data_IF_872719364458
#
_entry.id   IF_872719364458
#
_cell.length_a   1.000
_cell.length_b   1.000
_cell.length_c   1.000
_cell.angle_alpha   90.00
_cell.angle_beta   90.00
_cell.angle_gamma   90.00
#
_symmetry.space_group_name_H-M   'P 1'
#
loop_
_entity.id
_entity.type
_entity.pdbx_description
1 polymer ?
#
# COMPACT_ATOMS: atom_id res chain seq x y z
N UNK A 1 -23.44 -19.13 -7.47
CA UNK A 1 -21.56 -19.02 -7.81
C UNK A 1 -21.44 -17.77 -6.90
N UNK A 2 -21.04 -18.45 -5.77
CA UNK A 2 -20.59 -17.81 -4.65
C UNK A 2 -18.74 -17.16 -4.94
N UNK A 3 -18.95 -15.46 -5.46
CA UNK A 3 -17.57 -15.17 -5.70
C UNK A 3 -17.21 -15.01 -4.11
N UNK A 4 -15.76 -15.88 -3.37
CA UNK A 4 -15.30 -15.90 -2.44
C UNK A 4 -13.91 -15.01 -2.59
N UNK A 5 -13.99 -14.10 -3.60
CA UNK A 5 -13.08 -13.09 -3.48
C UNK A 5 -13.11 -11.69 -2.89
N UNK A 6 -12.89 -11.34 -2.40
CA UNK A 6 -12.73 -10.10 -1.18
C UNK A 6 -11.85 -9.22 -1.48
N UNK A 7 -10.83 -8.88 -2.49
CA UNK A 7 -9.79 -8.47 -3.24
C UNK A 7 -9.51 -7.79 -4.77
N UNK A 8 -9.80 -6.85 -5.25
CA UNK A 8 -9.72 -6.71 -6.31
C UNK A 8 -8.00 -6.12 -6.26
N UNK A 9 -7.43 -6.45 -7.49
CA UNK A 9 -5.63 -5.90 -7.61
C UNK A 9 -5.59 -5.23 -8.92
N UNK A 10 -5.52 -4.09 -8.77
CA UNK A 10 -4.93 -3.16 -9.77
C UNK A 10 -3.79 -2.76 -10.13
N UNK A 11 -3.23 -3.08 -11.32
CA UNK A 11 -1.50 -2.87 -11.15
C UNK A 11 -1.77 -2.32 -12.30
N UNK A 12 -0.86 -0.76 -11.90
CA UNK A 12 -1.46 0.62 -12.43
C UNK A 12 0.28 0.72 -12.90
N UNK A 13 0.79 0.95 -14.79
CA UNK A 13 2.15 1.45 -14.96
C UNK A 13 2.29 2.40 -14.80
N UNK A 14 3.44 3.16 -14.16
CA UNK A 14 4.26 4.62 -13.96
C UNK A 14 3.73 5.69 -15.44
N UNK A 15 4.34 4.83 -16.08
CA UNK A 15 3.44 6.09 -17.46
C UNK A 15 1.64 6.68 -16.94
N UNK A 16 1.09 5.63 -16.84
CA UNK A 16 -0.36 5.20 -16.34
C UNK A 16 -0.55 6.84 -15.38
N UNK A 17 0.17 5.81 -14.37
CA UNK A 17 -0.02 7.37 -12.64
C UNK A 17 0.48 8.36 -13.51
N UNK A 18 1.07 8.72 -14.27
CA UNK A 18 1.59 10.06 -14.77
C UNK A 18 1.15 10.89 -14.95
N UNK A 19 -0.21 10.55 -15.79
CA UNK A 19 -1.40 11.38 -16.19
C UNK A 19 -1.84 11.92 -15.03
N UNK A 20 -1.85 11.21 -13.83
CA UNK A 20 -2.46 12.21 -12.32
C UNK A 20 -1.38 12.81 -11.92
N UNK A 21 -0.14 12.34 -11.85
CA UNK A 21 1.34 12.69 -10.81
C UNK A 21 2.28 12.80 -11.81
N UNK A 22 2.72 14.33 -12.36
CA UNK A 22 3.68 14.76 -13.69
C UNK A 22 5.09 14.10 -13.10
N UNK A 23 5.30 13.99 -11.37
CA UNK A 23 6.60 13.55 -11.19
C UNK A 23 6.69 12.36 -10.71
N UNK A 24 6.04 11.58 -11.43
CA UNK A 24 5.93 10.21 -10.42
C UNK A 24 7.05 9.29 -11.52
N UNK A 25 8.06 8.77 -10.99
CA UNK A 25 9.31 7.90 -11.04
C UNK A 25 8.73 6.88 -12.23
N UNK A 26 9.81 7.06 -13.25
CA UNK A 26 9.16 6.11 -14.81
C UNK A 26 9.52 4.89 -14.31
N UNK A 27 10.40 3.98 -13.46
CA UNK A 27 10.53 2.49 -13.15
C UNK A 27 9.37 2.37 -11.82
N UNK A 28 8.74 3.17 -11.59
CA UNK A 28 7.66 2.68 -10.21
C UNK A 28 6.63 2.40 -10.69
N UNK A 29 5.79 1.40 -10.61
CA UNK A 29 4.41 0.98 -10.72
C UNK A 29 3.33 1.07 -9.16
N UNK A 30 2.27 1.33 -9.34
CA UNK A 30 1.34 1.02 -8.37
C UNK A 30 0.24 0.15 -8.11
N UNK A 31 0.23 -0.19 -7.07
CA UNK A 31 -0.68 -1.43 -6.75
C UNK A 31 -2.01 -1.28 -6.06
N UNK A 32 -2.88 -0.62 -6.96
CA UNK A 32 -4.27 -0.34 -6.15
C UNK A 32 -5.15 -1.12 -5.92
N UNK A 33 -5.13 -1.98 -4.32
CA UNK A 33 -5.72 -2.81 -3.79
C UNK A 33 -7.24 -2.33 -3.42
N UNK A 34 -8.08 -3.14 -3.88
CA UNK A 34 -9.52 -3.17 -3.46
C UNK A 34 -10.23 -3.91 -2.87
N UNK A 35 -10.68 -4.03 -1.38
CA UNK A 35 -11.27 -4.50 -0.50
C UNK A 35 -12.99 -4.27 -0.35
N UNK A 36 -13.25 -5.73 -0.19
CA UNK A 36 -14.70 -5.79 -0.47
C UNK A 36 -15.44 -4.59 0.73
N UNK A 37 -14.87 -4.55 1.75
CA UNK A 37 -15.82 -3.85 2.64
C UNK A 37 -15.70 -2.23 2.45
N UNK A 38 -14.91 -1.82 1.18
CA UNK A 38 -14.76 -0.56 1.26
C UNK A 38 -13.18 -0.39 1.14
N UNK A 39 -12.43 -0.97 1.93
CA UNK A 39 -11.11 -0.31 1.86
C UNK A 39 -10.05 -0.13 0.55
N UNK A 40 -9.56 1.17 0.78
CA UNK A 40 -8.18 0.99 -0.59
C UNK A 40 -6.69 1.13 0.01
N UNK A 41 -6.14 0.55 -0.34
CA UNK A 41 -4.69 0.22 0.37
C UNK A 41 -3.89 0.43 -1.07
N UNK A 42 -3.15 1.35 -1.58
CA UNK A 42 -1.93 1.76 -2.52
C UNK A 42 -0.92 1.28 -1.97
N UNK A 43 0.11 0.18 -2.71
CA UNK A 43 1.16 -0.15 -2.83
C UNK A 43 2.17 -0.03 -4.16
N UNK A 44 3.44 1.12 -3.76
CA UNK A 44 4.65 1.04 -4.82
C UNK A 44 5.18 -0.15 -4.99
N UNK A 45 5.68 -0.45 -6.00
CA UNK A 45 6.83 -0.97 -6.62
C UNK A 45 7.67 -0.79 -7.55
N UNK A 46 8.58 -1.40 -7.82
CA UNK A 46 9.18 -1.41 -9.24
C UNK A 46 9.29 -2.27 -10.14
N UNK A 47 9.11 -1.65 -11.58
CA UNK A 47 9.01 -2.31 -12.44
C UNK A 47 9.30 -3.94 -12.32
N UNK A 48 11.05 -3.49 -12.26
CA UNK A 48 11.69 -5.16 -12.05
C UNK A 48 11.23 -6.41 -10.94
N UNK A 49 10.55 -5.97 -10.26
CA UNK A 49 9.96 -6.49 -8.95
C UNK A 49 8.21 -7.32 -9.46
N UNK A 50 7.99 -7.45 -10.45
CA UNK A 50 6.24 -7.20 -11.15
C UNK A 50 6.61 -9.05 -11.01
N UNK A 51 7.21 -9.63 -11.51
CA UNK A 51 7.02 -11.28 -11.06
C UNK A 51 6.78 -11.45 -9.36
N UNK A 52 7.39 -10.59 -8.70
CA UNK A 52 7.27 -11.00 -7.38
C UNK A 52 6.28 -10.26 -6.77
N UNK A 53 5.16 -9.51 -6.84
CA UNK A 53 4.67 -8.58 -6.54
C UNK A 53 3.40 -8.96 -5.94
N UNK A 54 2.92 -9.83 -6.88
CA UNK A 54 1.25 -11.02 -6.60
C UNK A 54 1.73 -12.15 -5.74
N UNK A 55 2.92 -12.49 -5.10
CA UNK A 55 2.71 -13.00 -3.97
C UNK A 55 3.09 -11.99 -2.63
N UNK A 56 3.53 -11.21 -2.86
CA UNK A 56 4.34 -10.19 -1.81
C UNK A 56 3.04 -9.39 -1.81
N UNK A 57 1.85 -8.89 -2.43
CA UNK A 57 0.95 -8.22 -2.41
C UNK A 57 -0.30 -9.34 -1.15
N UNK A 58 -0.47 -10.60 -1.52
CA UNK A 58 -0.81 -11.64 -1.32
C UNK A 58 -0.84 -11.64 0.60
N UNK A 59 0.82 -11.62 0.48
CA UNK A 59 1.38 -11.63 1.88
C UNK A 59 0.54 -10.19 2.79
N UNK A 60 1.23 -9.67 2.53
CA UNK A 60 0.83 -8.18 2.91
C UNK A 60 -0.66 -7.55 2.85
N UNK A 61 -1.47 -7.88 2.29
CA UNK A 61 -2.66 -7.91 2.61
C UNK A 61 -3.43 -9.20 3.42
N UNK A 62 -2.54 -10.25 3.86
CA UNK A 62 -2.82 -11.34 4.32
C UNK A 62 -4.30 -12.06 4.14
N UNK A 63 -4.03 -12.22 2.86
CA UNK A 63 -5.31 -13.30 2.22
C UNK A 63 -4.92 -14.34 1.59
N UNK A 64 -5.89 -14.89 0.98
CA UNK A 64 -5.36 -16.48 0.43
C UNK A 64 -5.57 -15.84 -1.16
N UNK A 65 -4.14 -16.80 -2.17
CA UNK A 65 -5.03 -16.31 -3.11
C UNK A 65 -6.14 -16.49 -4.42
N UNK A 66 -7.02 -17.60 -3.70
CA UNK A 66 -7.90 -17.64 -4.41
C UNK A 66 -9.22 -16.72 -3.87
N UNK A 67 -8.88 -15.75 -2.91
CA UNK A 67 -9.77 -14.26 -2.75
C UNK A 67 -9.63 -12.80 -3.26
N UNK A 68 -8.19 -13.33 -3.89
CA UNK A 68 -7.82 -11.98 -4.77
C UNK A 68 -7.62 -12.42 -6.56
N UNK A 69 -8.56 -11.22 -6.89
CA UNK A 69 -8.28 -11.18 -8.55
C UNK A 69 -7.01 -9.79 -8.93
N UNK A 70 -6.58 -10.18 -9.91
CA UNK A 70 -5.57 -9.32 -10.35
C UNK A 70 -5.90 -8.71 -11.78
N UNK A 71 -5.82 -7.64 -12.23
CA UNK A 71 -5.69 -6.66 -13.37
C UNK A 71 -4.56 -6.25 -13.45
N UNK A 72 -3.93 -6.10 -14.62
CA UNK A 72 -4.04 -6.94 -15.61
C UNK A 72 -3.71 -8.88 -14.85
N UNK A 73 -4.20 -10.04 -16.04
CA UNK A 73 -3.76 -11.29 -15.57
C UNK A 73 -2.69 -11.15 -15.37
N UNK A 74 -2.33 -12.37 -14.07
CA UNK A 74 -1.09 -12.78 -13.32
C UNK A 74 -1.24 -14.36 -13.23
N UNK A 75 -0.14 -14.98 -13.79
CA UNK A 75 -0.25 -16.71 -13.63
C UNK A 75 -0.50 -16.83 -12.20
N UNK A 76 -1.50 -17.92 -12.56
CA UNK A 76 -1.87 -18.25 -11.00
C UNK A 76 -2.83 -17.63 -10.11
N UNK A 77 -3.53 -16.64 -11.22
CA UNK A 77 -4.01 -16.01 -10.43
C UNK A 77 -5.75 -15.92 -10.90
N UNK A 78 -6.70 -15.30 -10.46
CA UNK A 78 -7.77 -14.88 -10.83
C UNK A 78 -7.91 -13.57 -11.65
N UNK A 79 -8.39 -13.52 -13.06
CA UNK A 79 -8.52 -12.01 -13.45
C UNK A 79 -10.30 -11.43 -13.94
N UNK A 80 -10.27 -10.19 -13.21
CA UNK A 80 -11.49 -9.73 -14.04
C UNK A 80 -11.49 -8.93 -15.15
N UNK A 81 -12.85 -8.93 -16.06
CA UNK A 81 -12.96 -7.84 -16.55
C UNK A 81 -12.65 -6.31 -16.03
N UNK A 82 -11.72 -5.48 -16.46
CA UNK A 82 -12.13 -4.15 -15.72
C UNK A 82 -12.11 -3.51 -16.86
N UNK A 83 -13.19 -2.42 -16.64
CA UNK A 83 -13.75 -2.21 -17.20
C UNK A 83 -13.46 -0.54 -17.53
N UNK A 84 -13.24 0.30 -18.82
CA UNK A 84 -12.85 1.55 -18.72
C UNK A 84 -13.58 2.99 -17.71
N UNK A 85 -14.48 2.39 -17.25
CA UNK A 85 -15.14 3.28 -16.04
C UNK A 85 -15.50 3.17 -14.97
N UNK A 86 -14.37 1.79 -14.56
CA UNK A 86 -13.56 1.59 -13.35
C UNK A 86 -12.25 2.28 -13.64
N UNK A 87 -11.65 2.22 -14.25
CA UNK A 87 -10.45 2.44 -14.32
C UNK A 87 -10.27 4.50 -14.10
N UNK A 88 -10.89 4.96 -14.64
CA UNK A 88 -11.41 6.46 -14.67
C UNK A 88 -11.58 6.79 -13.18
N UNK A 89 -12.38 6.05 -12.84
CA UNK A 89 -12.41 6.19 -11.30
C UNK A 89 -11.46 5.92 -10.54
N UNK A 90 -10.89 4.65 -10.58
CA UNK A 90 -9.58 4.46 -9.95
C UNK A 90 -8.57 5.46 -10.10
N UNK A 91 -8.45 5.84 -11.34
CA UNK A 91 -7.53 6.78 -11.51
C UNK A 91 -8.24 8.25 -10.74
N UNK A 92 -9.21 8.82 -10.94
CA UNK A 92 -9.73 9.82 -9.65
C UNK A 92 -9.37 9.31 -8.06
N UNK A 93 -9.77 8.21 -7.73
CA UNK A 93 -9.19 7.70 -6.72
C UNK A 93 -7.46 7.67 -5.76
N UNK A 94 -6.74 7.35 -7.35
CA UNK A 94 -5.42 7.94 -7.16
C UNK A 94 -5.10 9.76 -6.99
N UNK A 95 -5.56 9.99 -7.95
CA UNK A 95 -5.46 11.57 -7.87
C UNK A 95 -5.99 11.97 -6.67
N UNK A 96 -6.91 11.76 -5.76
CA UNK A 96 -7.78 12.53 -4.40
C UNK A 96 -6.75 11.75 -3.13
N UNK A 97 -5.15 10.92 -3.74
CA UNK A 97 -4.31 11.10 -2.59
C UNK A 97 -3.13 11.06 -2.68
N UNK A 98 -2.64 12.44 -2.88
CA UNK A 98 -1.33 13.23 -3.40
C UNK A 98 -0.28 12.60 -2.69
N UNK A 99 -0.43 11.98 -1.39
CA UNK A 99 1.01 11.60 -0.77
C UNK A 99 1.35 10.60 -0.99
N UNK A 100 1.04 9.17 -2.12
CA UNK A 100 1.47 8.25 -3.07
C UNK A 100 2.88 8.85 -3.77
N UNK A 101 2.45 9.88 -3.81
CA UNK A 101 3.97 10.57 -5.12
C UNK A 101 4.94 10.80 -4.04
N UNK A 102 4.90 11.13 -3.02
CA UNK A 102 6.03 11.13 -1.59
C UNK A 102 6.62 9.81 -1.78
N UNK A 103 5.31 8.64 -1.54
CA UNK A 103 5.89 7.62 -1.12
C UNK A 103 6.56 6.77 -2.35
N UNK A 104 6.09 6.84 -3.78
CA UNK A 104 6.61 6.99 -4.47
C UNK A 104 8.03 7.16 -4.78
N UNK A 105 8.75 8.72 -4.59
CA UNK A 105 9.64 9.31 -4.80
C UNK A 105 10.65 8.35 -3.62
N UNK A 106 10.12 8.44 -2.37
CA UNK A 106 10.65 8.20 -1.37
C UNK A 106 10.89 6.52 -1.75
N UNK A 107 10.59 5.52 -2.40
CA UNK A 107 10.71 4.23 -2.62
C UNK A 107 11.30 3.90 -3.82
N UNK A 108 11.91 4.96 -4.84
CA UNK A 108 12.51 5.12 -5.99
C UNK A 108 13.96 5.35 -5.24
N UNK A 109 14.37 6.21 -4.38
CA UNK A 109 15.66 6.68 -4.18
C UNK A 109 15.80 5.59 -3.28
N UNK A 110 15.05 4.80 -1.95
CA UNK A 110 15.71 3.51 -1.00
C UNK A 110 15.99 2.80 -2.44
N UNK A 111 15.21 2.42 -3.13
CA UNK A 111 15.56 0.80 -4.05
C UNK A 111 16.40 1.46 -5.05
N UNK A 112 17.13 2.31 -5.30
CA UNK A 112 18.33 2.61 -5.91
C UNK A 112 19.58 2.68 -5.27
N UNK A 113 19.49 3.18 -4.03
CA UNK A 113 20.71 3.36 -3.58
C UNK A 113 20.73 1.86 -2.59
N UNK A 114 20.18 0.86 -2.55
CA UNK A 114 19.89 -0.23 -2.21
C UNK A 114 20.54 -1.17 -3.15
N UNK A 115 20.39 -0.46 -4.84
CA UNK A 115 20.80 -1.66 -5.36
C UNK A 115 22.25 -0.76 -5.41
N UNK A 116 22.49 0.29 -5.46
CA UNK A 116 24.28 0.96 -5.89
C UNK A 116 25.10 0.03 -4.62
N UNK A 117 24.56 0.44 -3.44
CA UNK A 117 25.24 -0.64 -2.15
C UNK A 117 25.83 -1.89 -2.06
N UNK A 118 25.02 -2.26 -3.40
CA UNK A 118 24.25 -4.03 -3.04
C UNK A 118 24.06 -4.44 -2.11
N UNK A 119 22.59 -3.94 -1.59
CA UNK A 119 21.69 -4.35 -0.69
C UNK A 119 20.69 -4.66 -1.05
N UNK A 120 20.09 -5.88 -0.39
CA UNK A 120 18.96 -6.45 -0.77
C UNK A 120 18.00 -5.56 -0.72
N UNK A 121 17.26 -4.71 -1.47
CA UNK A 121 16.00 -3.51 -0.71
C UNK A 121 14.91 -4.37 -0.48
N UNK A 122 14.68 -5.65 -0.53
CA UNK A 122 13.40 -6.23 0.21
C UNK A 122 13.37 -5.73 1.83
N UNK A 123 14.37 -6.10 2.28
CA UNK A 123 15.52 -6.03 3.69
C UNK A 123 15.35 -4.41 3.62
N UNK A 124 15.99 -3.49 3.23
CA UNK A 124 16.23 -2.45 3.65
C UNK A 124 14.75 -1.69 3.72
N UNK A 125 13.82 -1.92 2.55
CA UNK A 125 12.16 -1.50 2.54
C UNK A 125 11.64 -1.98 3.67
N UNK A 126 12.26 -3.08 4.00
CA UNK A 126 11.54 -3.68 5.53
C UNK A 126 10.00 -4.68 5.17
N UNK A 127 10.25 -4.98 3.84
CA UNK A 127 9.44 -5.87 3.07
C UNK A 127 9.46 -7.27 3.39
N UNK A 128 10.87 -7.80 3.81
CA UNK A 128 11.02 -8.98 4.24
C UNK A 128 11.15 -8.66 5.71
N UNK A 129 11.08 -9.59 6.87
CA UNK A 129 11.69 -9.72 7.90
C UNK A 129 12.69 -10.53 7.50
N UNK A 130 13.76 -9.36 8.33
CA UNK A 130 15.42 -10.53 8.85
C UNK A 130 15.15 -11.06 9.75
N UNK A 131 15.05 -12.97 9.00
CA UNK A 131 15.66 -13.79 9.70
C UNK A 131 16.86 -13.44 11.16
N UNK A 132 16.77 -12.87 12.02
CA UNK A 132 17.83 -12.71 12.71
C UNK A 132 17.71 -13.61 13.74
N UNK A 133 18.65 -14.65 13.19
CA UNK A 133 18.69 -15.96 14.46
C UNK A 133 19.63 -15.00 15.72
N UNK A 134 19.57 -14.62 16.42
CA UNK A 134 20.40 -13.77 17.14
C UNK A 134 21.48 -14.33 18.14
N UNK A 135 22.53 -13.90 17.17
CA UNK A 135 23.79 -14.07 17.99
C UNK A 135 23.37 -12.54 18.92
N UNK A 136 24.29 -13.04 20.27
CA UNK A 136 24.37 -11.69 21.22
C UNK A 136 25.20 -10.72 20.97
N UNK A 137 24.20 -9.23 20.79
CA UNK A 137 24.79 -7.73 21.59
C UNK A 137 26.50 -7.68 21.42
N UNK A 138 26.60 -6.43 21.24
CA UNK A 138 27.24 -5.31 22.07
C UNK A 138 26.82 -4.39 21.10
N UNK A 139 26.63 -3.17 22.10
CA UNK A 139 25.82 -1.72 21.28
C UNK A 139 26.19 -0.43 21.88
N UNK A 140 27.49 0.07 21.46
CA UNK A 140 28.11 1.24 22.19
C UNK A 140 27.01 2.12 21.94
N UNK A 141 26.97 2.80 23.30
CA UNK A 141 26.38 4.05 24.77
C UNK A 141 26.83 5.15 24.00
N UNK A 142 25.11 5.84 23.02
CA UNK A 142 25.49 7.20 22.79
C UNK A 142 23.99 7.59 23.59
N UNK A 143 24.10 8.53 24.42
CA UNK A 143 23.12 8.94 25.38
C UNK A 143 21.97 10.15 24.65
N UNK A 144 20.60 10.66 25.09
CA UNK A 144 19.61 10.60 24.30
C UNK A 144 19.22 12.75 24.27
N UNK A 145 19.12 12.89 23.40
CA UNK A 145 18.54 14.49 23.37
C UNK A 145 18.02 14.74 22.09
N UNK A 146 16.82 15.10 22.64
CA UNK A 146 15.69 16.21 21.44
C UNK A 146 14.15 15.78 21.07
N UNK A 147 13.53 16.03 22.24
CA UNK A 147 11.82 16.08 21.69
C UNK A 147 11.18 16.74 20.94
N UNK A 148 10.59 16.07 19.57
CA UNK A 148 9.60 17.42 18.89
C UNK A 148 8.07 17.05 19.48
N UNK A 149 8.12 18.17 19.94
CA UNK A 149 6.37 18.02 20.44
C UNK A 149 5.37 17.72 18.85
N UNK A 150 4.18 16.95 19.28
CA UNK A 150 3.21 16.99 18.38
C UNK A 150 2.37 17.74 18.77
N UNK A 151 1.58 18.52 17.70
CA UNK A 151 0.12 19.49 17.93
C UNK A 151 -0.43 18.74 17.71
N UNK A 152 -1.85 18.74 18.17
CA UNK A 152 -2.94 17.95 18.20
C UNK A 152 -4.08 18.65 16.78
N UNK A 153 -4.49 18.54 15.67
CA UNK A 153 -5.20 18.91 14.61
C UNK A 153 -6.14 17.81 14.99
N UNK A 154 -7.61 19.01 15.44
CA UNK A 154 -8.68 18.29 15.40
C UNK A 154 -9.45 18.16 14.37
N UNK A 155 -10.35 17.07 14.46
CA UNK A 155 -11.44 16.94 13.48
C UNK A 155 -12.65 17.81 13.41
N UNK A 156 -12.68 18.24 12.24
CA UNK A 156 -14.49 18.22 11.84
C UNK A 156 -15.35 17.33 10.53
N UNK A 157 -16.33 17.07 11.04
CA UNK A 157 -16.52 16.38 9.46
C UNK A 157 -17.23 17.35 8.68
N UNK A 158 -16.79 17.41 7.05
CA UNK A 158 -17.55 17.31 5.98
C UNK A 158 -18.38 16.88 5.31
N UNK A 159 -19.45 17.22 5.37
CA UNK A 159 -20.96 16.30 4.83
C UNK A 159 -20.37 15.78 3.33
N UNK A 160 -21.06 14.72 3.56
CA UNK A 160 -21.07 13.21 2.18
C UNK A 160 -21.59 14.18 0.90
N UNK A 161 -21.02 14.10 -0.01
CA UNK A 161 -22.10 14.25 -1.47
C UNK A 161 -22.97 13.16 -1.48
N UNK A 162 -23.68 13.39 -1.72
CA UNK A 162 -25.04 12.20 -2.27
C UNK A 162 -24.42 11.82 -3.69
N UNK A 163 -24.19 10.09 -3.47
CA UNK A 163 -23.59 9.51 -4.56
C UNK A 163 -24.60 8.82 -5.32
N UNK A 164 -24.47 8.44 -6.47
CA UNK A 164 -25.31 8.19 -7.61
C UNK A 164 -25.52 6.77 -7.65
N UNK A 165 -26.88 6.20 -7.89
CA UNK A 165 -27.50 4.85 -7.66
C UNK A 165 -27.09 3.62 -8.57
N UNK A 166 -26.04 4.45 -9.52
CA UNK A 166 -25.82 3.01 -10.65
C UNK A 166 -24.18 2.74 -10.58
N UNK A 167 -23.51 2.59 -8.98
CA UNK A 167 -22.39 1.90 -8.93
C UNK A 167 -22.61 1.08 -8.15
N UNK A 168 -21.69 0.04 -8.56
CA UNK A 168 -21.28 -1.20 -8.25
C UNK A 168 -21.29 -1.15 -6.91
N UNK A 169 -21.59 -2.46 -5.85
CA UNK A 169 -21.63 -2.33 -4.53
C UNK A 169 -20.21 -2.20 -3.88
N UNK A 170 -19.19 -2.30 -4.76
CA UNK A 170 -17.66 -2.54 -3.97
C UNK A 170 -17.33 -0.58 -3.62
N UNK A 171 -17.45 -0.17 -4.45
CA UNK A 171 -17.05 1.07 -5.22
C UNK A 171 -17.55 2.19 -4.04
N UNK A 172 -18.98 1.89 -3.95
CA UNK A 172 -20.29 3.16 -3.56
C UNK A 172 -19.35 2.59 -1.78
N UNK A 173 -19.27 1.55 -1.17
CA UNK A 173 -18.91 1.16 -0.05
C UNK A 173 -17.83 1.85 0.39
N UNK A 174 -16.65 1.90 -0.77
CA UNK A 174 -14.96 2.43 -0.45
C UNK A 174 -15.31 3.83 -0.19
N UNK A 175 -16.27 5.00 -1.52
CA UNK A 175 -16.53 6.28 -1.03
C UNK A 175 -17.57 6.55 0.23
N UNK A 176 -18.60 5.83 0.47
CA UNK A 176 -19.15 6.41 1.63
C UNK A 176 -18.92 5.64 3.07
N UNK A 177 -17.53 4.44 3.31
CA UNK A 177 -16.92 4.20 4.32
C UNK A 177 -15.18 5.13 4.29
N UNK A 178 -15.21 5.86 4.03
CA UNK A 178 -13.96 6.59 3.48
C UNK A 178 -13.25 7.29 4.94
N UNK A 179 -13.43 6.34 6.17
CA UNK A 179 -11.94 6.53 7.29
C UNK A 179 -10.75 6.26 6.35
N UNK A 180 -9.96 7.29 6.72
CA UNK A 180 -8.25 7.57 6.01
C UNK A 180 -7.98 5.94 5.48
N UNK A 181 -7.50 6.00 4.36
CA UNK A 181 -7.02 4.39 3.42
C UNK A 181 -6.19 4.08 4.32
N UNK A 182 -5.74 3.23 4.73
CA UNK A 182 -4.64 2.55 5.80
C UNK A 182 -3.36 2.62 5.21
N UNK A 183 -2.29 3.86 5.16
CA UNK A 183 -0.99 3.16 4.49
C UNK A 183 -0.58 1.79 5.49
N UNK A 184 -0.36 1.15 4.53
CA UNK A 184 0.38 -0.06 5.09
C UNK A 184 2.20 0.17 4.94
N UNK A 185 2.99 1.52 5.00
CA UNK A 185 4.10 0.91 5.22
C UNK A 185 4.62 0.39 6.15
N UNK A 186 5.29 -0.82 5.98
CA UNK A 186 4.93 -1.48 7.34
C UNK A 186 6.23 -0.75 8.99
N UNK A 187 5.43 0.06 9.41
CA UNK A 187 6.09 0.66 10.50
C UNK A 187 4.80 -0.29 11.80
N UNK A 188 5.00 -1.56 11.87
CA UNK A 188 4.33 -2.06 13.05
C UNK A 188 4.58 -1.65 14.49
N UNK A 189 4.64 -0.53 14.88
CA UNK A 189 5.02 0.12 16.16
C UNK A 189 4.37 -1.06 17.29
N UNK A 190 5.14 -1.56 17.81
CA UNK A 190 4.97 -2.50 19.08
C UNK A 190 4.18 -2.46 20.06
N UNK A 191 3.03 -2.28 20.41
CA UNK A 191 2.38 -2.42 21.76
C UNK A 191 3.45 -2.22 23.06
N UNK A 192 3.97 -1.57 23.79
CA UNK A 192 4.90 -1.38 24.77
C UNK A 192 3.64 -2.27 26.39
N UNK A 193 4.38 -3.37 26.63
CA UNK A 193 3.21 -3.87 27.28
C UNK A 193 3.61 -3.81 29.09
N UNK A 194 2.98 -2.68 29.85
CA UNK A 194 2.99 -2.76 31.48
C UNK A 194 2.99 -3.56 32.25
N UNK A 195 3.81 -4.07 33.00
CA UNK A 195 4.03 -4.87 34.41
C UNK A 195 2.87 -5.23 35.05
N UNK A 196 2.89 -6.34 35.90
CA UNK A 196 2.85 -5.90 37.42
C UNK A 196 4.33 -6.88 37.92
N UNK A 197 4.67 -5.82 39.11
CA UNK A 197 5.50 -5.98 40.10
C UNK A 197 4.78 -7.06 41.25
N UNK A 198 5.37 -8.12 41.82
CA UNK A 198 5.14 -8.40 43.28
C UNK A 198 6.60 -8.83 43.89
#
# INVERSE_FOLDING_TARGET
MNSTENVLVVLIDGEDVKHVFSAWPSDICLAACLMRDGDCSMIVFRRDERPRVPARLVQTLGVTAEAVCFVPKVVGYETKQFLYSDERRLMELVASYPAILEEAIDYAVNYTYALEEGLDPEVLLGLKQKDYRASPIQAPTVAPAASFRRHPFQDKPKRAPELNPLLPDFLRKSAENARRPRFATVRKSRPAALVPQV
#
